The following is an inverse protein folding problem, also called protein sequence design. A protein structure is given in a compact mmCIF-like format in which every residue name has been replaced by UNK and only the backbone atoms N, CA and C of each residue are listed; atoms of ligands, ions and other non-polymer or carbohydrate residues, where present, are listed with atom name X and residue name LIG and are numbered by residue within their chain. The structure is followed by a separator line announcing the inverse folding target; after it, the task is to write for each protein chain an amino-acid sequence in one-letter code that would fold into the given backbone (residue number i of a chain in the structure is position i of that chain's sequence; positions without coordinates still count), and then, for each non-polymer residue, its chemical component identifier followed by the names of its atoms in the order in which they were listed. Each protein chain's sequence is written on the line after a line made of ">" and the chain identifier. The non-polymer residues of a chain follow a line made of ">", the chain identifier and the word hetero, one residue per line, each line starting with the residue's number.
data_IF_267122772050
#
_entry.id   IF_267122772050
#
_cell.length_a   1.000
_cell.length_b   1.000
_cell.length_c   1.000
_cell.angle_alpha   90.00
_cell.angle_beta   90.00
_cell.angle_gamma   90.00
#
_symmetry.space_group_name_H-M   'P 1'
#
loop_
_entity.id
_entity.type
_entity.pdbx_description
1 polymer ?
#
# COMPACT_ATOMS: atom_id res chain seq x y z
N UNK A 1 -2.87 18.00 -5.90
CA UNK A 1 -2.80 17.14 -4.87
C UNK A 1 -1.42 16.71 -4.58
N UNK A 2 -1.15 16.87 -3.43
CA UNK A 2 0.29 16.99 -2.74
C UNK A 2 0.64 15.67 -2.79
N UNK A 3 1.93 15.14 -3.23
CA UNK A 3 1.97 13.47 -3.15
C UNK A 3 2.00 12.63 -1.42
N UNK A 4 1.81 13.12 -0.60
CA UNK A 4 1.68 12.51 0.84
C UNK A 4 0.34 12.44 1.12
N UNK A 5 -0.61 12.94 0.13
CA UNK A 5 -2.29 12.71 -0.04
C UNK A 5 -2.49 11.67 -0.21
N UNK A 6 -1.80 11.17 -1.68
CA UNK A 6 -1.88 10.18 -2.66
C UNK A 6 -1.43 8.65 -2.20
N UNK A 7 -0.12 8.78 -1.23
CA UNK A 7 0.49 7.22 -0.36
C UNK A 7 -0.32 7.19 1.26
N UNK A 8 -0.83 7.99 1.59
CA UNK A 8 -1.76 8.38 2.69
C UNK A 8 -3.49 7.06 3.00
N UNK A 9 -3.37 7.79 1.13
CA UNK A 9 -4.93 7.23 0.50
C UNK A 9 -4.83 5.94 0.63
N UNK A 10 -3.66 5.73 -0.35
CA UNK A 10 -3.21 4.27 -0.73
C UNK A 10 -2.94 3.26 0.51
N UNK A 11 -1.75 3.59 1.28
CA UNK A 11 -1.76 3.07 2.67
C UNK A 11 -3.33 2.61 3.24
N UNK A 12 -4.17 3.19 3.82
CA UNK A 12 -5.42 3.21 4.46
C UNK A 12 -6.61 2.17 2.99
N UNK A 13 -6.28 2.36 2.18
CA UNK A 13 -7.32 1.60 0.91
C UNK A 13 -6.81 0.18 1.12
N UNK A 14 -5.24 -0.49 1.16
CA UNK A 14 -4.62 -1.61 1.27
C UNK A 14 -5.08 -2.48 2.45
N UNK A 15 -5.03 -1.71 3.21
CA UNK A 15 -5.46 -2.03 4.71
C UNK A 15 -7.01 -2.85 4.94
N UNK A 16 -7.54 -1.73 4.70
CA UNK A 16 -9.43 -1.86 4.43
C UNK A 16 -9.42 -3.22 3.46
N UNK A 17 -8.71 -3.44 2.53
CA UNK A 17 -8.75 -4.55 1.47
C UNK A 17 -8.48 -5.57 1.98
N UNK A 18 -7.27 -5.63 2.79
CA UNK A 18 -6.61 -6.68 3.25
C UNK A 18 -7.82 -7.16 4.79
N UNK A 19 -8.02 -6.20 5.27
CA UNK A 19 -9.25 -6.41 6.27
C UNK A 19 -10.60 -7.24 5.66
N UNK A 20 -10.86 -6.80 4.57
CA UNK A 20 -12.18 -7.10 4.25
C UNK A 20 -12.07 -8.58 3.45
N UNK A 21 -10.75 -8.96 3.62
CA UNK A 21 -10.46 -10.64 2.64
C UNK A 21 -10.33 -11.60 4.20
N UNK A 22 -9.73 -10.70 4.83
CA UNK A 22 -9.17 -11.46 5.89
C UNK A 22 -10.26 -12.24 6.51
N UNK A 23 -10.20 -13.38 6.53
CA UNK A 23 -11.58 -14.54 7.43
C UNK A 23 -11.16 -14.35 8.95
N UNK A 24 -10.13 -14.14 9.33
CA UNK A 24 -9.71 -13.92 11.19
C UNK A 24 -8.70 -13.09 11.18
N UNK A 25 -9.34 -11.93 12.77
CA UNK A 25 -8.51 -10.55 13.43
C UNK A 25 -6.86 -11.02 13.38
N UNK A 26 -6.89 -12.18 14.00
CA UNK A 26 -5.02 -12.32 14.39
C UNK A 26 -4.74 -12.55 13.28
N UNK A 27 -5.06 -13.45 11.66
CA UNK A 27 -3.52 -13.47 10.43
C UNK A 27 -3.78 -12.05 10.09
N UNK A 28 -4.87 -11.29 10.14
CA UNK A 28 -5.07 -9.91 9.08
C UNK A 28 -3.85 -9.20 10.13
N UNK A 29 -3.50 -9.14 11.62
CA UNK A 29 -2.70 -8.75 12.22
C UNK A 29 -1.04 -8.50 11.46
N UNK A 30 -1.33 -10.31 11.17
CA UNK A 30 0.61 -10.26 10.65
C UNK A 30 0.42 -9.76 8.87
N UNK A 31 -0.71 -9.76 8.80
CA UNK A 31 -0.70 -9.29 6.67
C UNK A 31 -0.56 -7.63 6.99
N UNK A 32 -1.13 -6.79 8.17
CA UNK A 32 -0.98 -5.73 8.25
C UNK A 32 0.47 -5.26 8.58
N UNK A 33 1.45 -5.92 9.68
CA UNK A 33 2.39 -5.44 9.58
C UNK A 33 3.31 -6.00 8.36
N UNK A 34 3.28 -6.75 7.17
CA UNK A 34 3.86 -6.86 6.30
C UNK A 34 3.30 -5.97 5.41
N UNK A 35 2.27 -5.18 5.38
CA UNK A 35 1.91 -4.38 4.70
C UNK A 35 2.33 -3.00 5.01
N UNK A 36 2.88 -2.62 6.15
CA UNK A 36 3.57 -1.75 6.80
C UNK A 36 4.83 -1.85 6.54
N UNK A 37 5.40 -3.00 6.37
CA UNK A 37 7.06 -2.95 6.20
C UNK A 37 7.19 -2.91 4.47
N UNK A 38 5.99 -3.07 3.79
CA UNK A 38 6.70 -2.80 2.45
C UNK A 38 6.62 -1.23 2.00
N UNK A 39 5.62 -0.35 2.95
CA UNK A 39 5.47 1.21 2.83
C UNK A 39 7.12 1.92 3.57
N UNK A 40 7.43 1.02 4.59
CA UNK A 40 8.45 1.99 5.20
C UNK A 40 9.95 1.70 4.04
N UNK A 41 9.75 0.07 3.58
CA UNK A 41 10.90 0.07 2.71
C UNK A 41 10.97 0.93 1.89
N UNK A 42 9.61 1.64 1.63
CA UNK A 42 10.20 2.60 0.02
C UNK A 42 9.79 3.75 0.27
N UNK A 43 9.82 4.10 1.63
CA UNK A 43 9.65 5.66 1.98
C UNK A 43 11.09 6.61 1.92
N UNK A 44 11.64 6.26 1.63
CA UNK A 44 13.34 6.42 1.58
C UNK A 44 13.51 6.82 -0.19
N UNK A 45 12.66 6.68 -1.04
CA UNK A 45 12.30 6.94 -2.39
C UNK A 45 12.34 8.15 -2.71
N UNK A 46 13.21 8.77 -3.14
CA UNK A 46 12.65 10.04 -2.77
C UNK A 46 12.56 11.16 -4.62
N UNK A 47 12.99 10.16 -5.45
CA UNK A 47 12.44 10.52 -7.00
C UNK A 47 10.87 10.58 -7.30
N UNK A 48 10.57 11.38 -7.73
CA UNK A 48 9.39 11.21 -8.21
C UNK A 48 8.72 10.49 -9.27
N UNK A 49 9.97 10.24 -9.94
CA UNK A 49 9.46 9.49 -11.32
C UNK A 49 9.21 8.19 -10.61
N UNK A 50 10.15 7.33 -9.78
CA UNK A 50 10.16 6.24 -8.92
C UNK A 50 8.64 6.18 -8.83
N UNK A 51 8.50 7.19 -7.81
CA UNK A 51 7.53 7.24 -6.75
C UNK A 51 5.78 6.93 -7.82
N UNK A 52 6.01 7.78 -8.70
CA UNK A 52 5.08 7.87 -9.47
C UNK A 52 4.69 6.07 -10.56
N UNK A 53 5.42 5.63 -10.76
CA UNK A 53 5.76 4.37 -11.06
C UNK A 53 5.19 3.23 -10.25
N UNK A 54 5.64 3.44 -9.14
CA UNK A 54 5.22 2.51 -8.10
C UNK A 54 3.53 2.30 -7.64
N UNK A 55 3.43 3.49 -7.90
CA UNK A 55 1.56 3.80 -7.72
C UNK A 55 1.22 3.32 -8.99
N UNK A 56 1.39 3.75 -10.09
CA UNK A 56 1.18 3.13 -11.37
C UNK A 56 1.31 2.05 -11.59
N UNK A 57 1.87 1.23 -11.48
CA UNK A 57 2.08 -0.24 -11.62
C UNK A 57 1.26 -0.79 -10.84
N UNK A 58 1.08 -0.41 -9.08
CA UNK A 58 -0.18 -1.26 -8.51
C UNK A 58 -1.31 -1.09 -8.91
N UNK A 59 -2.09 -0.77 -10.17
CA UNK A 59 -3.28 -0.04 -10.57
C UNK A 59 -3.31 -1.19 -11.70
N UNK A 60 -2.23 -1.83 -12.31
CA UNK A 60 -2.42 -2.72 -13.75
C UNK A 60 -2.57 -4.13 -12.80
N UNK A 61 -1.99 -4.44 -11.58
CA UNK A 61 -1.66 -5.78 -11.44
C UNK A 61 -2.83 -5.98 -10.79
N UNK A 62 -4.22 -5.40 -10.15
CA UNK A 62 -5.62 -6.02 -10.13
C UNK A 62 -6.72 -6.11 -10.68
N UNK A 63 -6.19 -6.25 -11.98
CA UNK A 63 -7.62 -6.42 -13.36
C UNK A 63 -6.87 -7.94 -12.86
N UNK A 64 -8.10 -8.75 -12.32
CA UNK A 64 -8.04 -10.66 -12.67
C UNK A 64 -9.48 -10.87 -12.27
#
# INVERSE_FOLDING_TARGET
>A
MSANYTVSSLYRRALKLSLDWAVHRHLWRGQAMYIRSLFEANKNVHDPRRQKAMITYQGLKTCH
#
